data_IF_748288762691
#
_entry.id   IF_748288762691
#
_cell.length_a   1.000
_cell.length_b   1.000
_cell.length_c   1.000
_cell.angle_alpha   90.00
_cell.angle_beta   90.00
_cell.angle_gamma   90.00
#
_symmetry.space_group_name_H-M   'P 1'
#
loop_
_entity.id
_entity.type
_entity.pdbx_description
1 polymer ?
#
# COMPACT_ATOMS: atom_id res chain seq x y z
N UNK A 1 41.54 42.01 15.17
CA UNK A 1 39.96 41.46 15.40
C UNK A 1 39.24 41.17 13.99
N UNK A 2 38.97 39.93 13.85
CA UNK A 2 38.10 39.73 12.43
C UNK A 2 37.60 38.79 13.44
N UNK A 3 36.21 39.69 12.93
CA UNK A 3 34.88 39.31 12.79
C UNK A 3 34.20 38.25 11.97
N UNK A 4 33.96 37.47 12.61
CA UNK A 4 33.44 35.68 12.02
C UNK A 4 32.23 36.21 12.14
N UNK A 5 31.60 36.42 11.01
CA UNK A 5 30.00 37.12 10.39
C UNK A 5 30.10 35.28 10.73
N UNK A 6 29.64 34.68 11.44
CA UNK A 6 28.41 33.78 11.21
C UNK A 6 27.18 33.90 10.46
N UNK A 7 27.49 34.13 9.20
CA UNK A 7 25.86 33.74 8.51
C UNK A 7 25.42 32.42 8.78
N UNK A 8 24.45 32.26 10.03
CA UNK A 8 23.43 31.41 10.17
C UNK A 8 22.99 31.09 8.83
N UNK A 9 22.93 30.14 8.09
CA UNK A 9 22.17 29.62 6.85
C UNK A 9 20.90 29.34 7.50
N UNK A 10 19.63 29.94 7.19
CA UNK A 10 18.38 29.77 7.60
C UNK A 10 18.28 28.88 6.80
N UNK A 11 18.00 27.91 7.74
CA UNK A 11 17.90 26.60 6.71
C UNK A 11 16.03 26.35 6.73
N UNK A 12 15.65 26.33 5.47
CA UNK A 12 14.65 26.53 5.42
C UNK A 12 14.24 25.24 5.84
N UNK A 13 13.21 24.70 6.47
CA UNK A 13 12.25 23.26 7.14
C UNK A 13 10.82 23.38 5.95
N UNK A 14 10.79 22.07 5.61
CA UNK A 14 10.03 21.97 4.72
C UNK A 14 9.00 20.84 5.72
N UNK A 15 7.61 21.95 5.49
CA UNK A 15 6.77 21.31 6.10
C UNK A 15 5.83 19.77 5.49
N UNK A 16 5.59 18.63 6.13
CA UNK A 16 5.01 17.67 5.60
C UNK A 16 4.07 17.52 6.19
N UNK A 17 2.55 17.30 5.80
CA UNK A 17 1.55 16.85 6.83
C UNK A 17 1.35 15.75 6.29
N UNK A 18 1.39 14.81 7.85
CA UNK A 18 0.81 13.34 7.39
C UNK A 18 -0.15 12.83 8.37
N UNK A 19 -0.89 12.37 7.58
CA UNK A 19 -2.16 11.67 8.21
C UNK A 19 -2.12 10.09 8.72
N UNK A 20 -1.90 10.35 9.80
CA UNK A 20 -1.94 9.11 11.11
C UNK A 20 -3.60 8.29 10.72
N UNK A 21 -3.34 6.93 10.49
CA UNK A 21 -4.55 6.18 10.37
C UNK A 21 -4.42 5.06 11.28
N UNK A 22 -4.06 4.93 13.04
CA UNK A 22 -3.39 3.96 13.26
C UNK A 22 -4.54 2.12 13.17
N UNK A 23 -5.73 2.52 12.90
CA UNK A 23 -6.79 1.59 12.58
C UNK A 23 -7.09 0.73 13.53
N UNK A 24 -6.87 -0.36 13.90
CA UNK A 24 -7.50 -2.17 14.36
C UNK A 24 -6.66 -3.03 15.38
N UNK A 25 -6.50 -3.27 15.99
CA UNK A 25 -5.84 -4.39 16.87
C UNK A 25 -4.84 -3.80 16.92
N UNK A 26 -3.67 -4.08 16.59
CA UNK A 26 -1.90 -4.07 16.80
C UNK A 26 -1.92 -2.37 16.36
N UNK A 27 -2.85 -1.86 15.51
CA UNK A 27 -2.63 -0.87 14.85
C UNK A 27 -2.43 0.65 15.45
N UNK A 28 -2.75 1.01 16.48
CA UNK A 28 -2.50 1.85 17.37
C UNK A 28 -0.79 1.97 18.53
N UNK A 29 -0.55 0.41 18.42
CA UNK A 29 0.56 0.29 18.99
C UNK A 29 1.85 0.49 18.12
N UNK A 30 1.46 -0.15 17.00
CA UNK A 30 2.88 -0.29 15.79
C UNK A 30 3.14 1.58 15.40
N UNK A 31 2.07 2.11 15.21
CA UNK A 31 1.58 3.50 14.83
C UNK A 31 2.48 4.82 15.37
N UNK A 32 1.99 4.20 16.95
CA UNK A 32 3.07 5.67 17.87
C UNK A 32 4.32 4.93 18.26
N UNK A 33 4.72 3.96 17.50
CA UNK A 33 6.10 3.88 17.38
C UNK A 33 6.55 4.29 16.43
N UNK A 34 6.03 4.03 15.35
CA UNK A 34 6.04 4.87 14.29
C UNK A 34 6.54 6.38 13.87
N UNK A 35 5.53 6.76 14.56
CA UNK A 35 5.33 8.06 14.79
C UNK A 35 6.64 8.59 15.93
N UNK A 36 6.77 8.01 16.49
CA UNK A 36 8.16 8.56 17.26
C UNK A 36 9.58 8.43 16.75
N UNK A 37 9.31 7.62 15.78
CA UNK A 37 10.98 7.33 15.20
C UNK A 37 10.41 8.70 13.87
N UNK A 38 9.68 8.94 13.22
CA UNK A 38 9.25 9.87 12.42
C UNK A 38 9.59 11.21 12.82
N UNK A 39 9.04 11.26 14.19
CA UNK A 39 9.29 13.06 14.78
C UNK A 39 10.84 12.78 14.95
N UNK A 40 11.83 11.57 15.51
CA UNK A 40 12.89 11.77 15.69
C UNK A 40 13.82 11.80 14.55
N UNK A 41 13.62 11.63 13.25
CA UNK A 41 14.17 11.52 11.72
C UNK A 41 14.05 12.74 11.52
N UNK A 42 13.12 13.37 11.04
CA UNK A 42 12.54 14.06 10.67
C UNK A 42 13.09 15.71 10.55
N UNK A 43 13.48 15.88 11.72
CA UNK A 43 14.51 17.22 12.19
C UNK A 43 15.58 17.16 11.37
N UNK A 44 16.76 15.46 11.42
CA UNK A 44 17.58 15.60 10.80
C UNK A 44 18.07 15.69 9.56
N UNK A 45 17.08 15.78 8.13
CA UNK A 45 16.52 16.49 7.38
C UNK A 45 15.82 17.74 6.59
N UNK A 46 16.07 18.55 7.74
CA UNK A 46 15.48 19.53 7.63
C UNK A 46 13.73 19.69 7.40
N UNK A 47 12.81 18.84 7.88
CA UNK A 47 11.46 18.74 7.54
C UNK A 47 10.82 18.77 9.07
N UNK A 48 9.82 19.53 8.84
CA UNK A 48 8.96 19.99 9.96
C UNK A 48 7.72 18.69 9.48
N UNK A 49 7.12 17.96 10.57
CA UNK A 49 6.01 17.00 10.68
C UNK A 49 4.54 18.09 11.32
N UNK A 50 3.98 17.74 10.31
CA UNK A 50 2.12 18.33 10.40
C UNK A 50 1.57 17.35 10.27
N UNK A 51 1.16 16.48 11.52
CA UNK A 51 0.18 15.24 12.02
C UNK A 51 -1.07 15.59 12.61
N UNK A 52 -1.69 14.57 11.52
CA UNK A 52 -3.27 14.67 11.89
C UNK A 52 -3.55 13.39 11.83
N UNK A 53 -4.53 12.84 13.43
CA UNK A 53 -4.97 11.31 13.34
C UNK A 53 -6.16 11.63 13.44
N UNK A 54 -6.60 10.32 12.69
CA UNK A 54 -8.12 10.22 11.83
C UNK A 54 -8.40 8.69 12.02
N UNK A 55 -9.83 8.39 12.15
CA UNK A 55 -10.10 6.43 12.26
C UNK A 55 -10.33 6.47 11.52
N UNK A 56 -9.82 4.97 11.19
CA UNK A 56 -9.95 4.34 9.44
C UNK A 56 -9.80 2.60 10.32
N UNK A 57 -11.10 1.94 9.47
CA UNK A 57 -11.32 0.33 9.67
C UNK A 57 -12.42 0.36 10.48
N UNK A 58 -12.23 -0.89 11.37
CA UNK A 58 -13.04 -1.46 12.27
C UNK A 58 -13.32 -0.04 13.38
N UNK A 59 -12.53 0.15 14.46
CA UNK A 59 -12.62 1.65 15.17
C UNK A 59 -13.92 2.78 14.54
N UNK A 60 -13.35 3.24 13.07
CA UNK A 60 -13.74 3.42 12.59
C UNK A 60 -15.73 3.36 11.78
N UNK A 61 -15.62 2.64 11.90
CA UNK A 61 -17.20 2.01 12.18
C UNK A 61 -17.98 1.95 13.14
N UNK A 62 -16.99 1.62 14.15
CA UNK A 62 -17.66 1.70 15.56
C UNK A 62 -18.66 3.15 16.43
N UNK A 63 -17.69 4.39 15.68
CA UNK A 63 -17.71 5.24 15.73
C UNK A 63 -18.70 6.44 15.02
N UNK A 64 -18.77 5.69 13.66
CA UNK A 64 -19.30 6.46 12.46
C UNK A 64 -19.91 5.99 11.72
N UNK A 65 -20.17 4.42 11.53
CA UNK A 65 -21.09 3.24 11.02
C UNK A 65 -19.93 3.30 9.04
N UNK A 66 -19.16 4.02 9.25
CA UNK A 66 -18.58 3.47 7.94
C UNK A 66 -17.09 3.42 8.24
N UNK A 67 -16.69 2.15 7.18
CA UNK A 67 -14.98 1.86 7.75
C UNK A 67 -13.91 3.36 7.07
N UNK A 68 -14.76 4.17 6.48
CA UNK A 68 -13.85 5.21 6.14
C UNK A 68 -14.66 6.49 5.77
N UNK A 69 -14.43 7.00 7.09
CA UNK A 69 -15.59 8.59 7.47
C UNK A 69 -14.74 9.68 6.24
N UNK A 70 -15.87 10.64 5.80
CA UNK A 70 -15.62 11.53 4.75
C UNK A 70 -14.32 12.24 5.28
N UNK A 71 -14.62 12.52 5.97
CA UNK A 71 -13.35 13.63 7.04
C UNK A 71 -12.39 12.86 7.06
N UNK A 72 -11.99 11.73 7.15
CA UNK A 72 -10.54 11.04 7.23
C UNK A 72 -10.21 11.19 5.31
N UNK A 73 -11.05 10.79 4.60
CA UNK A 73 -10.73 10.91 3.16
C UNK A 73 -10.22 11.96 2.88
N UNK A 74 -10.89 13.04 3.20
CA UNK A 74 -10.57 14.65 2.74
C UNK A 74 -9.22 14.86 3.69
N UNK A 75 -9.26 14.72 4.81
CA UNK A 75 -7.69 14.78 5.24
C UNK A 75 -6.54 14.13 4.73
N UNK A 76 -7.07 12.54 4.36
CA UNK A 76 -5.86 12.19 3.73
C UNK A 76 -5.50 12.69 1.91
N UNK A 77 -6.61 13.53 1.32
CA UNK A 77 -6.21 14.41 -0.01
C UNK A 77 -6.02 15.38 0.09
N UNK A 78 -5.30 15.99 1.44
CA UNK A 78 -4.33 17.35 1.33
C UNK A 78 -3.74 16.44 2.29
N UNK A 79 -2.79 15.23 2.53
CA UNK A 79 -1.53 15.19 3.40
C UNK A 79 -0.85 14.79 2.05
N UNK A 80 0.31 14.87 2.24
CA UNK A 80 1.73 14.55 1.77
C UNK A 80 2.38 12.86 1.45
N UNK A 81 1.21 12.42 2.38
CA UNK A 81 1.04 10.67 2.95
C UNK A 81 0.24 10.82 4.10
N UNK A 82 0.26 9.09 3.91
CA UNK A 82 -0.74 8.84 4.97
C UNK A 82 0.16 7.29 5.45
N UNK A 83 0.23 7.74 7.20
CA UNK A 83 0.79 6.58 7.69
C UNK A 83 -0.66 5.66 8.71
N UNK A 84 -0.68 4.30 7.15
CA UNK A 84 -1.92 3.47 8.47
C UNK A 84 -1.28 2.41 9.09
N UNK A 85 -2.25 1.86 10.73
CA UNK A 85 -1.67 1.07 10.92
C UNK A 85 -1.94 -0.34 10.55
N UNK A 86 -3.18 -0.86 11.23
CA UNK A 86 -3.64 -2.31 10.40
C UNK A 86 -5.66 -1.85 10.62
N UNK A 87 -6.04 -2.50 9.66
CA UNK A 87 -7.09 -2.71 9.55
C UNK A 87 -7.68 -4.36 9.48
N UNK A 88 -9.05 -4.39 10.49
CA UNK A 88 -9.76 -5.86 10.33
C UNK A 88 -9.40 -6.39 11.81
N UNK A 89 -10.04 -7.40 12.05
CA UNK A 89 -10.02 -8.40 13.02
C UNK A 89 -11.65 -8.64 13.22
N UNK A 90 -11.10 -10.02 14.48
CA UNK A 90 -12.51 -10.77 14.35
C UNK A 90 -13.73 -10.49 15.02
N UNK A 91 -13.63 -8.94 15.51
CA UNK A 91 -15.19 -8.15 15.84
C UNK A 91 -16.13 -7.67 15.01
N UNK A 92 -15.12 -7.63 13.95
CA UNK A 92 -15.87 -7.12 12.32
C UNK A 92 -16.10 -8.38 11.52
N UNK A 93 -15.68 -9.20 11.66
CA UNK A 93 -16.26 -10.31 10.46
C UNK A 93 -17.68 -10.58 10.45
N UNK A 94 -18.60 -10.94 11.51
CA UNK A 94 -19.51 -10.70 11.33
C UNK A 94 -20.77 -9.62 10.74
N UNK A 95 -19.82 -8.68 10.54
CA UNK A 95 -20.67 -7.23 9.63
C UNK A 95 -20.71 -7.66 7.63
N UNK A 96 -22.11 -7.15 7.65
CA UNK A 96 -22.06 -7.04 5.99
C UNK A 96 -20.99 -6.47 5.61
N UNK A 97 -20.59 -7.23 4.20
CA UNK A 97 -19.38 -7.04 3.08
C UNK A 97 -18.93 -6.06 2.79
N UNK A 98 -19.98 -5.23 2.25
CA UNK A 98 -20.16 -3.56 2.56
C UNK A 98 -19.22 -2.44 3.01
N UNK A 99 -19.70 -2.70 4.67
CA UNK A 99 -18.62 -2.64 5.37
C UNK A 99 -17.88 -2.50 6.54
N UNK A 100 -17.20 -4.08 6.13
CA UNK A 100 -16.43 -4.71 6.57
C UNK A 100 -15.11 -3.58 6.74
N UNK A 101 -14.41 -3.60 8.05
CA UNK A 101 -13.27 -3.14 7.61
C UNK A 101 -12.47 -2.47 6.56
N UNK A 102 -11.90 -3.88 5.77
CA UNK A 102 -10.89 -4.18 4.37
C UNK A 102 -11.44 -3.06 3.39
N UNK A 103 -13.04 -2.59 3.33
CA UNK A 103 -13.23 -1.92 2.65
C UNK A 103 -13.43 -0.04 2.60
N UNK A 104 -12.65 -0.23 3.75
CA UNK A 104 -12.14 1.44 4.24
C UNK A 104 -11.12 1.61 3.54
N UNK A 105 -10.19 0.43 3.64
CA UNK A 105 -8.98 0.46 3.02
C UNK A 105 -8.81 0.30 1.49
N UNK A 106 -9.76 -0.50 0.85
CA UNK A 106 -9.61 -0.30 -0.89
C UNK A 106 -10.88 0.65 -0.86
N UNK A 107 -11.37 1.12 -0.47
CA UNK A 107 -11.84 2.62 -1.10
C UNK A 107 -10.90 4.02 -0.27
N UNK A 108 -10.09 3.66 0.24
CA UNK A 108 -8.95 4.89 0.62
C UNK A 108 -8.36 4.26 -0.82
N UNK A 109 -7.55 3.76 -1.05
CA UNK A 109 -6.55 3.06 -1.88
C UNK A 109 -7.07 3.75 -3.19
N UNK A 110 -8.49 3.52 -3.68
CA UNK A 110 -9.56 3.77 -4.68
C UNK A 110 -9.02 5.26 -4.75
N UNK A 111 -9.73 5.88 -3.84
CA UNK A 111 -9.58 7.57 -3.95
C UNK A 111 -8.43 7.94 -3.95
N UNK A 112 -7.55 7.55 -3.56
CA UNK A 112 -6.02 8.48 -3.71
C UNK A 112 -5.51 7.75 -4.77
N UNK A 113 -6.09 7.37 -6.01
CA UNK A 113 -5.05 6.75 -6.85
C UNK A 113 -3.91 5.82 -6.99
N UNK A 114 -3.88 5.05 -5.43
CA UNK A 114 -2.60 4.33 -4.92
C UNK A 114 -2.63 2.97 -5.45
N UNK A 115 -1.97 3.12 -6.65
CA UNK A 115 -2.34 1.75 -7.75
C UNK A 115 -0.67 0.76 -7.55
N UNK A 116 0.38 1.25 -7.09
CA UNK A 116 1.48 0.45 -6.84
C UNK A 116 1.53 0.09 -5.49
N UNK A 117 2.05 -0.85 -5.52
CA UNK A 117 2.23 -1.74 -3.83
C UNK A 117 3.78 -1.90 -4.03
N UNK A 118 4.35 -1.00 -3.67
CA UNK A 118 6.20 -1.80 -3.15
C UNK A 118 6.09 -2.74 -1.88
N UNK A 119 6.16 -3.78 -2.04
CA UNK A 119 6.65 -4.59 -1.17
C UNK A 119 8.20 -5.23 -1.04
N UNK A 120 8.89 -4.66 -0.11
CA UNK A 120 10.47 -5.04 -0.40
C UNK A 120 10.26 -6.07 1.06
N UNK A 121 11.25 -7.72 0.52
CA UNK A 121 11.18 -8.83 0.98
C UNK A 121 12.77 -9.16 0.68
N UNK A 122 13.50 -8.43 1.91
CA UNK A 122 14.81 -8.78 2.20
C UNK A 122 14.80 -10.06 3.56
N UNK A 123 16.00 -10.78 3.18
CA UNK A 123 16.52 -11.63 4.95
C UNK A 123 17.41 -11.05 5.38
N UNK A 124 17.60 -11.42 6.59
CA UNK A 124 18.21 -10.65 7.21
C UNK A 124 19.17 -12.00 7.86
N UNK A 125 20.73 -11.86 7.48
CA UNK A 125 21.76 -12.87 7.98
C UNK A 125 21.05 -13.98 9.20
N UNK A 126 21.04 -13.08 10.50
CA UNK A 126 20.38 -13.40 11.48
C UNK A 126 19.42 -13.74 11.70
N UNK A 127 18.42 -14.04 10.54
CA UNK A 127 16.82 -14.09 10.26
C UNK A 127 16.66 -15.82 9.47
N UNK A 128 17.87 -15.79 8.71
CA UNK A 128 18.16 -17.21 7.92
C UNK A 128 17.76 -18.32 8.57
N UNK A 129 18.42 -19.17 9.86
CA UNK A 129 18.29 -19.73 10.66
C UNK A 129 16.44 -20.15 11.34
N UNK A 130 15.57 -19.28 11.10
CA UNK A 130 14.07 -19.36 11.77
C UNK A 130 13.17 -19.27 10.24
N UNK A 131 14.41 -19.55 8.72
CA UNK A 131 13.13 -20.22 7.75
C UNK A 131 13.51 -21.82 7.89
N UNK A 132 11.75 -22.11 7.31
CA UNK A 132 11.81 -23.45 7.19
C UNK A 132 12.21 -24.13 5.40
N UNK A 133 13.08 -22.63 4.88
CA UNK A 133 13.70 -23.36 4.08
C UNK A 133 15.33 -23.48 4.33
N UNK A 134 15.88 -24.29 3.44
CA UNK A 134 17.40 -24.36 3.04
C UNK A 134 17.82 -22.94 3.17
N UNK A 135 18.74 -22.75 4.15
CA UNK A 135 19.75 -21.47 4.06
C UNK A 135 19.93 -21.38 2.96
N UNK A 136 20.79 -22.02 2.15
CA UNK A 136 21.58 -21.73 0.93
C UNK A 136 20.51 -20.82 -0.35
N UNK A 137 19.13 -21.19 0.24
CA UNK A 137 17.91 -20.83 -0.86
C UNK A 137 17.73 -18.96 -0.30
N UNK A 138 17.58 -19.10 1.06
CA UNK A 138 16.67 -17.93 1.26
C UNK A 138 17.83 -16.25 1.88
N UNK A 139 19.24 -17.36 1.91
CA UNK A 139 20.57 -16.28 2.53
C UNK A 139 20.82 -15.53 1.14
N UNK A 140 20.74 -13.92 1.45
CA UNK A 140 20.72 -12.92 0.68
C UNK A 140 20.08 -12.44 -0.16
N UNK A 141 18.62 -13.18 0.09
CA UNK A 141 17.59 -13.30 -0.54
C UNK A 141 17.17 -11.70 -0.73
N UNK A 142 16.74 -11.03 -1.81
CA UNK A 142 16.36 -9.32 -1.58
C UNK A 142 15.03 -9.25 -2.30
N UNK A 143 14.28 -9.07 -2.67
CA UNK A 143 12.96 -9.09 -3.74
C UNK A 143 12.37 -7.96 -3.31
N UNK A 144 11.98 -6.75 -4.24
CA UNK A 144 10.28 -6.27 -4.85
C UNK A 144 9.56 -6.61 -5.11
N UNK A 145 8.63 -6.85 -4.77
CA UNK A 145 7.05 -7.33 -5.35
C UNK A 145 6.62 -5.95 -5.53
N UNK A 146 6.51 -6.09 -6.62
CA UNK A 146 5.74 -4.55 -7.49
C UNK A 146 4.34 -5.32 -7.62
N UNK A 147 2.91 -4.71 -7.12
CA UNK A 147 1.88 -4.99 -6.94
C UNK A 147 1.12 -3.66 -7.37
N UNK A 148 0.31 -3.92 -8.72
CA UNK A 148 -0.81 -3.28 -9.26
C UNK A 148 -1.96 -3.53 -8.06
N UNK A 149 -2.58 -2.21 -8.04
CA UNK A 149 -3.72 -2.43 -6.97
C UNK A 149 -5.15 -1.77 -7.03
N UNK A 150 -5.27 -1.24 -7.81
CA UNK A 150 -6.27 -0.52 -8.34
C UNK A 150 -7.03 -1.01 -9.73
N UNK A 151 -6.49 -1.95 -10.13
CA UNK A 151 -7.29 -2.90 -11.19
C UNK A 151 -7.46 -4.62 -10.62
N UNK A 152 -8.32 -5.04 -11.71
CA UNK A 152 -7.60 -6.84 -11.25
C UNK A 152 -9.10 -7.01 -11.10
N UNK A 153 -8.88 -8.03 -10.05
CA UNK A 153 -10.11 -9.28 -9.70
C UNK A 153 -10.58 -8.48 -8.50
N UNK A 154 -10.04 -7.48 -7.82
CA UNK A 154 -10.86 -6.70 -6.78
C UNK A 154 -11.53 -5.75 -6.59
N UNK A 155 -11.50 -5.01 -8.17
CA UNK A 155 -11.94 -3.82 -8.46
C UNK A 155 -13.05 -4.46 -9.85
N UNK A 156 -12.88 -5.21 -10.53
CA UNK A 156 -13.34 -6.03 -11.83
C UNK A 156 -15.07 -6.11 -11.32
N UNK A 157 -15.96 -6.12 -12.52
CA UNK A 157 -17.14 -6.11 -12.87
C UNK A 157 -17.73 -6.80 -13.30
N UNK A 158 -19.01 -7.56 -13.76
CA UNK A 158 -19.61 -7.90 -12.43
C UNK A 158 -18.73 -8.87 -11.63
N UNK A 159 -19.17 -8.77 -10.38
CA UNK A 159 -18.96 -9.57 -9.28
C UNK A 159 -20.09 -10.29 -8.11
N UNK A 160 -20.29 -10.63 -7.31
CA UNK A 160 -21.28 -11.29 -6.37
C UNK A 160 -21.22 -12.67 -5.88
N UNK A 161 -22.55 -13.31 -5.52
CA UNK A 161 -22.78 -14.36 -5.13
C UNK A 161 -24.65 -14.01 -5.84
N UNK A 162 -25.48 -14.91 -6.31
CA UNK A 162 -26.27 -15.45 -6.82
C UNK A 162 -26.63 -16.23 -7.33
N UNK A 163 -28.29 -16.65 -7.30
CA UNK A 163 -28.45 -17.84 -7.79
C UNK A 163 -28.62 -18.05 -9.04
N UNK A 164 -28.12 -19.22 -9.94
CA UNK A 164 -28.37 -20.01 -11.22
C UNK A 164 -28.66 -20.92 -11.41
N UNK A 165 -29.89 -21.06 -12.15
CA UNK A 165 -31.07 -22.70 -11.75
C UNK A 165 -30.84 -23.46 -10.82
N UNK A 166 -31.38 -22.98 -9.60
CA UNK A 166 -31.53 -23.21 -8.67
C UNK A 166 -30.15 -23.86 -7.62
N UNK A 167 -28.81 -23.32 -8.17
CA UNK A 167 -27.68 -23.13 -7.23
C UNK A 167 -27.48 -22.02 -6.96
N UNK A 168 -26.45 -21.70 -6.09
CA UNK A 168 -25.69 -20.86 -5.64
C UNK A 168 -24.35 -20.28 -6.37
N UNK A 169 -23.85 -19.90 -7.18
CA UNK A 169 -22.66 -18.98 -8.08
C UNK A 169 -22.26 -18.11 -7.51
N UNK A 170 -21.12 -18.14 -6.84
CA UNK A 170 -20.13 -16.89 -7.07
C UNK A 170 -19.01 -16.77 -7.77
N UNK A 171 -19.16 -15.38 -8.06
CA UNK A 171 -18.07 -14.73 -9.10
C UNK A 171 -17.31 -13.61 -9.26
N UNK A 172 -16.43 -13.52 -9.56
CA UNK A 172 -15.39 -11.92 -9.62
C UNK A 172 -14.98 -12.00 -11.21
N UNK A 173 -14.59 -10.69 -11.57
CA UNK A 173 -14.13 -10.76 -12.83
C UNK A 173 -12.96 -9.63 -12.68
N UNK A 174 -11.28 -10.49 -13.81
CA UNK A 174 -10.37 -9.93 -13.46
C UNK A 174 -10.39 -9.29 -15.13
N UNK A 175 -10.14 -8.17 -14.94
CA UNK A 175 -10.23 -6.66 -15.68
C UNK A 175 -8.91 -5.98 -15.16
N UNK A 176 -7.91 -5.65 -16.47
CA UNK A 176 -6.59 -4.76 -16.46
C UNK A 176 -7.23 -3.88 -17.68
N UNK A 177 -6.92 -2.62 -17.72
CA UNK A 177 -6.81 -1.92 -19.05
C UNK A 177 -5.30 -1.57 -19.39
N UNK A 178 -4.79 -1.17 -20.55
CA UNK A 178 -3.83 -0.92 -21.14
C UNK A 178 -3.01 0.04 -20.15
N UNK A 179 -3.51 1.55 -19.89
CA UNK A 179 -3.19 2.19 -18.64
C UNK A 179 -3.10 1.68 -17.51
N UNK A 180 -3.49 0.86 -17.14
CA UNK A 180 -3.24 0.06 -15.73
C UNK A 180 -1.60 -0.29 -15.73
N UNK A 181 -1.76 -1.53 -16.37
CA UNK A 181 -0.55 -2.40 -17.10
C UNK A 181 0.90 -1.16 -17.43
N UNK A 182 0.42 -0.23 -18.20
CA UNK A 182 1.54 0.91 -18.74
C UNK A 182 2.10 1.41 -17.39
N UNK A 183 1.13 1.71 -16.48
CA UNK A 183 1.70 2.44 -15.74
C UNK A 183 2.26 1.94 -14.22
N UNK A 184 2.07 0.64 -14.17
CA UNK A 184 2.88 -0.84 -13.29
C UNK A 184 3.96 -1.08 -13.54
N UNK A 185 3.78 -1.18 -14.85
CA UNK A 185 5.05 -1.82 -15.66
C UNK A 185 6.13 -0.79 -15.89
N UNK A 186 6.09 0.32 -15.65
CA UNK A 186 6.90 1.43 -15.71
C UNK A 186 7.55 1.40 -14.58
N UNK A 187 6.71 1.72 -13.23
CA UNK A 187 7.27 1.49 -12.27
C UNK A 187 8.18 0.30 -11.70
N UNK A 188 7.69 -0.53 -11.83
CA UNK A 188 8.78 -1.79 -12.46
C UNK A 188 10.05 -2.06 -12.70
N UNK A 189 9.81 -1.40 -14.02
CA UNK A 189 11.19 -1.40 -14.40
C UNK A 189 12.15 -0.58 -13.84
N UNK A 190 11.83 0.76 -13.50
CA UNK A 190 12.39 1.72 -12.95
C UNK A 190 13.17 1.54 -11.39
N UNK A 191 11.93 0.74 -11.04
CA UNK A 191 12.76 0.08 -9.73
C UNK A 191 13.57 -0.64 -9.56
N UNK A 192 13.43 -1.71 -10.94
CA UNK A 192 14.43 -2.42 -11.45
C UNK A 192 15.93 -1.48 -11.43
N UNK A 193 15.74 -0.48 -12.48
CA UNK A 193 16.93 0.54 -12.60
C UNK A 193 17.99 0.74 -11.61
N UNK A 194 16.90 0.91 -10.46
CA UNK A 194 17.72 1.33 -9.30
C UNK A 194 18.17 0.64 -8.50
N UNK A 195 17.75 -0.77 -8.31
CA UNK A 195 18.56 -2.34 -8.14
C UNK A 195 19.77 -3.30 -8.98
N UNK A 196 19.18 -4.16 -9.25
CA UNK A 196 20.04 -5.57 -9.80
C UNK A 196 19.40 -5.55 -11.73
N UNK A 197 18.75 -4.75 -11.74
CA UNK A 197 18.13 -4.75 -13.22
C UNK A 197 17.66 -5.87 -13.73
N UNK A 198 17.42 -6.36 -12.58
CA UNK A 198 16.28 -7.72 -13.11
C UNK A 198 14.87 -7.34 -12.69
N UNK A 199 14.21 -7.55 -13.96
CA UNK A 199 12.93 -7.94 -13.34
C UNK A 199 11.63 -9.06 -13.83
N UNK A 200 10.95 -9.30 -13.08
CA UNK A 200 10.36 -10.84 -13.37
C UNK A 200 9.12 -10.49 -13.59
N UNK A 201 8.16 -10.59 -14.94
CA UNK A 201 6.63 -10.09 -15.07
C UNK A 201 6.20 -11.57 -14.52
N UNK A 202 5.39 -11.86 -13.26
CA UNK A 202 4.38 -12.93 -13.27
C UNK A 202 3.23 -12.57 -13.80
N UNK A 203 2.49 -14.11 -14.83
CA UNK A 203 1.01 -14.25 -15.30
C UNK A 203 0.94 -15.44 -15.53
N UNK A 204 -0.53 -15.30 -16.11
CA UNK A 204 -0.70 -17.10 -16.74
C UNK A 204 -1.34 -17.02 -18.12
N UNK A 205 -0.42 -16.02 -18.71
CA UNK A 205 -0.56 -16.25 -19.86
C UNK A 205 -0.94 -17.11 -21.10
N UNK A 206 -0.80 -18.39 -20.51
CA UNK A 206 -1.14 -19.74 -21.44
C UNK A 206 -2.55 -20.08 -21.40
N UNK A 207 -3.36 -19.27 -20.47
CA UNK A 207 -4.58 -19.56 -20.61
C UNK A 207 -5.98 -18.78 -20.10
N UNK A 208 -5.25 -17.55 -19.36
CA UNK A 208 -6.20 -16.29 -19.02
C UNK A 208 -5.48 -14.98 -19.97
N UNK A 209 -6.66 -14.60 -20.82
CA UNK A 209 -6.74 -13.81 -22.10
C UNK A 209 -6.21 -12.27 -21.36
N UNK A 210 -6.75 -12.08 -20.08
CA UNK A 210 -6.41 -10.80 -19.24
C UNK A 210 -5.02 -10.94 -18.65
N UNK A 211 -4.45 -12.10 -18.82
CA UNK A 211 -2.83 -12.14 -18.28
C UNK A 211 -1.55 -12.29 -19.88
N UNK A 212 -2.42 -12.59 -20.81
CA UNK A 212 -1.50 -12.72 -22.13
C UNK A 212 -1.55 -11.10 -22.25
N UNK A 213 -2.81 -10.43 -22.03
CA UNK A 213 -2.58 -8.92 -22.47
C UNK A 213 -1.76 -8.37 -21.61
N UNK A 214 -1.62 -8.71 -20.67
CA UNK A 214 -0.68 -8.15 -19.42
C UNK A 214 1.01 -8.19 -19.83
N UNK A 215 1.12 -9.63 -20.38
CA UNK A 215 2.65 -9.99 -21.11
C UNK A 215 2.78 -9.03 -22.10
N UNK A 216 2.18 -8.71 -23.20
CA UNK A 216 1.91 -8.05 -24.09
C UNK A 216 2.35 -6.52 -23.84
N UNK A 217 1.74 -6.00 -23.00
CA UNK A 217 2.21 -4.50 -22.85
C UNK A 217 3.50 -4.53 -21.76
N UNK A 218 3.63 -5.43 -20.54
CA UNK A 218 4.43 -5.34 -19.71
C UNK A 218 5.89 -5.14 -20.88
N UNK A 219 5.59 -6.51 -21.89
CA UNK A 219 6.84 -6.61 -22.63
C UNK A 219 6.87 -5.33 -23.78
N UNK A 220 5.65 -4.74 -23.90
CA UNK A 220 6.33 -3.20 -25.00
C UNK A 220 6.67 -2.48 -24.61
N UNK A 221 6.72 -2.08 -23.07
CA UNK A 221 7.35 -1.03 -22.04
C UNK A 221 8.66 -1.75 -21.51
N UNK A 222 9.15 -2.58 -21.78
CA UNK A 222 10.08 -2.87 -21.27
C UNK A 222 11.24 -3.18 -22.64
#
# INVERSE_FOLDING_TARGET
MIHKILLKKRLIMITKKILITPGDGIGPEVTKQAVQILENVAPLFDIQLDLTEKPVGGIAYDLTGTPLPDETLDAAKISDAVLLGAVGGPKWEPLDFSVRPERGLLKLRSELGLFANLRPAAIYGDLVNASTLKAEVVDGADLMVVRELTGGIYFGNPRGVEERDGERVGFNTLVYSESEIRRIAKVGFETAMKRRKKLTSVDKANVLESTEFWREIVTDVG
#
